data_IF_983764195824
#
_entry.id   IF_983764195824
#
_cell.length_a   1.000
_cell.length_b   1.000
_cell.length_c   1.000
_cell.angle_alpha   90.00
_cell.angle_beta   90.00
_cell.angle_gamma   90.00
#
_symmetry.space_group_name_H-M   'P 1'
#
loop_
_entity.id
_entity.type
_entity.pdbx_description
1 polymer ?
#
# COMPACT_ATOMS: atom_id res chain seq x y z
N UNK A 1 23.57 -3.31 2.58
CA UNK A 1 22.47 -2.74 3.84
C UNK A 1 22.20 -1.39 3.63
N UNK A 2 20.77 -1.74 2.59
CA UNK A 2 20.30 -0.24 1.77
C UNK A 2 18.84 0.18 2.36
N UNK A 3 18.40 1.30 2.28
CA UNK A 3 17.24 1.57 2.71
C UNK A 3 16.06 1.33 1.73
N UNK A 4 15.10 1.25 2.44
CA UNK A 4 13.55 0.70 1.94
C UNK A 4 12.53 1.55 2.31
N UNK A 5 12.27 2.59 1.83
CA UNK A 5 11.28 3.77 1.62
C UNK A 5 10.01 2.91 2.19
N UNK A 6 8.72 2.86 3.04
CA UNK A 6 7.95 2.66 3.37
C UNK A 6 6.90 3.92 3.03
N UNK A 7 6.18 4.06 2.30
CA UNK A 7 5.16 5.19 2.26
C UNK A 7 3.98 4.92 2.84
N UNK A 8 3.18 5.57 3.98
CA UNK A 8 2.07 5.14 4.22
C UNK A 8 1.00 6.11 4.15
N UNK A 9 -0.12 5.67 4.78
CA UNK A 9 -1.04 6.78 4.80
C UNK A 9 -1.13 7.39 6.02
N UNK A 10 -1.58 8.86 6.09
CA UNK A 10 -1.91 9.73 7.29
C UNK A 10 -3.09 9.83 7.70
N UNK A 11 -3.94 8.79 6.81
CA UNK A 11 -5.63 9.26 7.09
C UNK A 11 -6.01 8.55 7.97
N UNK A 12 -6.50 8.72 9.01
CA UNK A 12 -7.43 8.29 9.82
C UNK A 12 -9.18 7.59 9.51
N UNK A 13 -9.57 8.44 8.78
CA UNK A 13 -10.66 7.77 7.99
C UNK A 13 -11.14 7.45 6.74
N UNK A 14 -11.77 7.11 5.72
CA UNK A 14 -12.56 7.17 4.23
C UNK A 14 -13.67 7.68 4.10
N UNK A 15 -14.13 8.77 3.73
CA UNK A 15 -14.78 9.12 3.57
C UNK A 15 -15.80 8.76 2.36
N UNK A 16 -17.11 7.65 2.67
CA UNK A 16 -18.10 7.32 1.83
C UNK A 16 -18.72 8.27 1.20
N UNK A 17 -20.03 7.74 0.64
CA UNK A 17 -20.64 8.37 -1.08
C UNK A 17 -21.62 9.43 -0.27
N UNK A 18 -22.24 9.12 0.75
CA UNK A 18 -22.89 9.79 2.01
C UNK A 18 -22.28 11.01 2.63
N UNK A 19 -21.10 10.90 2.81
CA UNK A 19 -20.11 11.68 3.55
C UNK A 19 -19.76 11.60 4.97
N UNK A 20 -20.17 10.17 5.01
CA UNK A 20 -19.88 9.59 6.14
C UNK A 20 -18.33 8.98 6.28
N UNK A 21 -17.67 9.10 7.48
CA UNK A 21 -16.25 9.13 7.69
C UNK A 21 -16.31 7.46 8.45
N UNK A 22 -15.67 6.78 7.57
CA UNK A 22 -15.59 4.67 8.18
C UNK A 22 -14.16 4.90 8.80
N UNK A 23 -13.86 5.22 9.89
CA UNK A 23 -12.91 5.20 10.47
C UNK A 23 -11.59 3.78 10.11
N UNK A 24 -10.60 4.50 9.38
CA UNK A 24 -9.55 3.46 9.24
C UNK A 24 -8.03 4.27 9.08
N UNK A 25 -7.15 3.50 8.61
CA UNK A 25 -5.39 3.34 8.40
C UNK A 25 -5.10 2.78 7.65
N UNK A 26 -3.85 2.24 7.85
CA UNK A 26 -3.04 1.38 6.98
C UNK A 26 -3.64 0.01 8.21
N UNK A 27 -3.24 -1.48 6.97
CA UNK A 27 -3.60 -2.46 7.98
C UNK A 27 -2.32 -3.54 7.71
N UNK A 28 -2.59 -3.53 9.61
CA UNK A 28 -1.47 -4.09 10.27
C UNK A 28 -0.63 -4.91 9.40
N UNK A 29 -0.97 -6.29 9.31
CA UNK A 29 -0.28 -7.33 8.58
C UNK A 29 0.05 -6.90 7.49
N UNK A 30 -0.07 -5.67 6.29
CA UNK A 30 0.72 -5.57 5.32
C UNK A 30 1.73 -4.09 5.33
N UNK A 31 2.09 -3.69 6.63
CA UNK A 31 3.09 -2.94 6.85
C UNK A 31 4.19 -4.20 7.91
N UNK A 32 3.51 -4.77 8.39
CA UNK A 32 4.28 -5.98 9.83
C UNK A 32 4.76 -7.28 9.28
N UNK A 33 4.20 -7.79 8.03
CA UNK A 33 4.52 -8.87 7.23
C UNK A 33 5.93 -8.55 6.18
N UNK A 34 6.19 -7.12 5.60
CA UNK A 34 7.16 -6.91 4.87
C UNK A 34 8.46 -6.34 5.70
N UNK A 35 7.82 -5.26 6.61
CA UNK A 35 8.56 -4.93 7.67
C UNK A 35 9.85 -5.99 8.07
N UNK A 36 9.09 -7.75 8.58
CA UNK A 36 9.96 -8.25 8.91
C UNK A 36 10.76 -9.05 8.21
N UNK A 37 10.12 -8.98 6.69
CA UNK A 37 11.26 -9.71 5.99
C UNK A 37 11.97 -9.11 5.17
N UNK A 38 11.81 -7.81 4.99
CA UNK A 38 13.15 -6.85 4.44
C UNK A 38 14.05 -6.45 5.70
N UNK A 39 13.62 -6.23 6.79
CA UNK A 39 14.26 -6.19 8.03
C UNK A 39 15.55 -7.42 7.87
N UNK A 40 15.02 -8.51 8.18
CA UNK A 40 15.68 -10.48 8.31
C UNK A 40 16.36 -10.15 7.36
N UNK A 41 16.36 -9.61 5.82
CA UNK A 41 17.48 -9.87 4.86
C UNK A 41 18.20 -8.56 5.73
N UNK A 42 17.92 -7.42 6.08
CA UNK A 42 19.19 -6.98 6.44
C UNK A 42 18.95 -5.48 5.75
N UNK A 43 18.20 -5.25 5.35
CA UNK A 43 17.89 -3.51 5.03
C UNK A 43 17.25 -3.02 6.10
N UNK A 44 17.49 -1.45 6.08
CA UNK A 44 17.34 -0.10 7.32
C UNK A 44 15.52 -0.07 6.86
N UNK A 45 14.81 0.19 7.39
CA UNK A 45 13.18 1.22 6.78
C UNK A 45 13.47 1.93 7.52
N UNK A 46 12.16 3.22 6.33
CA UNK A 46 12.24 4.48 6.13
C UNK A 46 10.73 4.47 6.03
N UNK A 47 10.16 4.87 7.58
CA UNK A 47 8.63 5.05 7.11
C UNK A 47 8.27 6.38 7.12
N UNK A 48 7.85 7.17 5.78
CA UNK A 48 7.02 8.61 5.07
C UNK A 48 5.77 8.73 5.28
N UNK A 49 5.07 9.77 5.45
CA UNK A 49 3.45 10.11 4.87
C UNK A 49 3.55 11.52 5.28
N UNK A 50 2.39 11.82 3.94
CA UNK A 50 1.83 13.17 4.08
C UNK A 50 2.10 13.67 5.43
N UNK A 51 3.03 15.01 5.16
CA UNK A 51 3.64 15.99 6.49
C UNK A 51 3.85 15.23 7.41
N UNK A 52 4.11 14.01 7.38
CA UNK A 52 5.16 13.08 8.67
C UNK A 52 4.20 12.96 9.75
N UNK A 53 2.83 12.67 9.45
CA UNK A 53 1.85 12.46 10.32
C UNK A 53 1.59 10.70 11.05
N UNK A 54 1.78 10.21 12.15
CA UNK A 54 1.97 8.51 12.43
C UNK A 54 1.16 8.52 11.85
N UNK A 55 1.35 7.61 10.86
CA UNK A 55 -0.02 6.79 10.44
C UNK A 55 -0.99 5.66 11.17
N UNK A 56 -2.04 6.63 10.98
CA UNK A 56 -3.35 5.64 12.01
C UNK A 56 -3.35 4.18 11.60
N UNK A 57 -3.57 3.50 12.39
CA UNK A 57 -3.80 2.16 12.46
C UNK A 57 -5.23 1.81 12.21
N UNK A 58 -5.69 0.74 11.14
CA UNK A 58 -7.12 0.31 11.12
C UNK A 58 -6.79 -0.95 12.35
N UNK A 59 -8.60 -0.53 13.44
CA UNK A 59 -8.27 -1.15 14.32
C UNK A 59 -9.01 -2.47 13.90
N UNK A 60 -9.64 -2.32 13.20
CA UNK A 60 -10.01 -4.04 12.36
C UNK A 60 -9.03 -5.13 11.57
N UNK A 61 -8.04 -4.53 11.64
CA UNK A 61 -6.63 -5.23 11.31
C UNK A 61 -5.98 -6.81 12.21
N UNK A 62 -6.61 -5.83 13.43
CA UNK A 62 -6.25 -6.67 14.37
C UNK A 62 -7.00 -7.46 14.75
N UNK A 63 -8.25 -7.96 14.31
CA UNK A 63 -9.75 -8.64 14.55
C UNK A 63 -8.94 -10.42 14.67
N UNK A 64 -9.07 -10.68 15.76
CA UNK A 64 -8.58 -12.24 15.35
C UNK A 64 -9.15 -13.17 14.45
N UNK A 65 -10.20 -12.66 13.53
CA UNK A 65 -10.30 -13.57 12.27
C UNK A 65 -9.67 -13.40 10.89
N UNK A 66 -9.29 -11.82 11.27
CA UNK A 66 -8.28 -11.98 9.71
C UNK A 66 -6.33 -12.16 10.51
N UNK A 67 -6.19 -12.91 11.46
CA UNK A 67 -5.19 -12.95 11.71
C UNK A 67 -4.79 -14.44 12.42
N UNK A 68 -5.55 -15.80 12.08
CA UNK A 68 -5.62 -16.88 12.26
C UNK A 68 -5.95 -17.34 13.68
N UNK A 69 -6.88 -16.30 14.30
CA UNK A 69 -7.35 -16.06 15.93
C UNK A 69 -6.65 -15.17 16.78
N UNK A 70 -7.42 -15.42 18.08
CA UNK A 70 -6.41 -14.58 18.98
C UNK A 70 -4.60 -14.67 19.57
N UNK A 71 -4.36 -15.43 18.82
CA UNK A 71 -2.99 -15.62 19.08
C UNK A 71 -2.33 -15.11 17.63
N UNK A 72 -2.71 -15.26 17.01
CA UNK A 72 -2.46 -14.29 15.81
C UNK A 72 -2.48 -13.34 15.53
N UNK A 73 -3.58 -12.68 16.26
CA UNK A 73 -3.66 -11.16 16.54
C UNK A 73 -2.89 -10.59 17.42
N UNK A 74 -2.64 -10.76 18.46
CA UNK A 74 -1.65 -10.86 19.60
C UNK A 74 -0.05 -10.73 18.85
N UNK A 75 0.14 -11.68 17.97
CA UNK A 75 1.83 -11.82 17.38
C UNK A 75 1.90 -10.50 16.80
N UNK A 76 0.74 -10.53 16.02
CA UNK A 76 0.53 -9.09 14.83
C UNK A 76 0.77 -7.44 15.77
N UNK A 77 0.21 -7.97 16.83
CA UNK A 77 0.00 -6.59 17.32
C UNK A 77 1.15 -6.21 18.13
N UNK A 78 1.92 -7.36 18.86
CA UNK A 78 3.06 -7.48 19.56
C UNK A 78 4.23 -6.79 18.91
N UNK A 79 4.06 -7.32 17.51
CA UNK A 79 5.18 -6.75 16.21
C UNK A 79 4.95 -5.78 15.72
N UNK A 80 3.81 -4.87 15.70
CA UNK A 80 3.78 -3.70 15.27
C UNK A 80 3.99 -2.73 16.38
N UNK A 81 3.77 -3.06 17.34
CA UNK A 81 3.96 -2.07 18.94
C UNK A 81 5.96 -2.31 19.12
N UNK A 82 6.90 -2.85 18.09
CA UNK A 82 7.80 -3.12 18.15
C UNK A 82 8.87 -2.63 16.75
N UNK A 83 8.01 -2.11 16.40
CA UNK A 83 8.24 -0.88 14.87
C UNK A 83 8.74 0.30 15.45
N UNK A 84 9.49 0.71 15.70
CA UNK A 84 9.98 1.97 16.39
C UNK A 84 9.74 3.26 15.16
N UNK A 85 9.88 3.08 13.56
CA UNK A 85 9.68 3.94 12.64
C UNK A 85 8.13 3.85 12.10
N UNK A 86 7.34 3.33 12.43
CA UNK A 86 5.93 3.71 12.39
C UNK A 86 5.72 5.33 13.17
N UNK A 87 6.06 5.18 14.53
CA UNK A 87 5.94 6.35 15.63
C UNK A 87 7.10 7.54 15.02
N UNK A 88 7.88 7.25 13.93
CA UNK A 88 8.61 8.31 13.66
C UNK A 88 9.07 8.83 12.31
N UNK A 89 7.95 8.68 11.50
CA UNK A 89 7.75 8.95 10.40
C UNK A 89 8.51 10.11 9.47
N UNK A 90 9.26 10.26 8.38
CA UNK A 90 9.54 11.49 8.14
C UNK A 90 8.45 11.76 6.89
N UNK A 91 8.45 13.48 6.91
CA UNK A 91 7.48 14.09 5.97
C UNK A 91 7.81 13.43 4.27
N UNK A 92 6.60 13.29 3.79
CA UNK A 92 6.81 12.41 2.09
C UNK A 92 7.59 13.60 1.49
N UNK A 93 7.40 14.81 1.66
CA UNK A 93 7.59 16.22 0.71
C UNK A 93 9.21 16.12 1.23
N UNK A 94 9.72 15.71 1.93
CA UNK A 94 11.65 16.05 2.14
C UNK A 94 11.83 14.69 1.81
N UNK A 95 11.44 13.10 1.28
CA UNK A 95 12.17 12.21 0.65
C UNK A 95 13.26 12.61 -0.41
N UNK A 96 13.99 12.16 -0.67
CA UNK A 96 14.93 12.11 -1.72
C UNK A 96 15.02 10.66 -2.05
N UNK A 97 14.20 10.01 -3.42
CA UNK A 97 14.03 8.65 -3.47
C UNK A 97 15.37 7.95 -3.69
N UNK A 98 16.54 8.62 -4.39
CA UNK A 98 17.92 8.70 -4.57
C UNK A 98 18.80 7.58 -3.09
N UNK A 99 17.74 8.14 -2.29
CA UNK A 99 18.47 7.60 -0.87
C UNK A 99 17.50 5.95 -0.60
N UNK A 100 17.30 5.42 -1.69
CA UNK A 100 16.28 4.16 -1.24
C UNK A 100 16.43 3.16 -2.51
N UNK A 101 16.63 2.14 -1.97
CA UNK A 101 17.03 1.06 -2.81
C UNK A 101 15.40 0.00 -3.75
N UNK A 102 14.18 0.49 -3.02
CA UNK A 102 12.88 0.00 -3.25
C UNK A 102 12.08 0.94 -2.21
N UNK A 103 10.61 0.93 -2.97
CA UNK A 103 9.44 1.46 -2.11
C UNK A 103 8.40 0.54 -1.87
N UNK A 104 7.79 0.75 -0.80
CA UNK A 104 6.87 -0.08 -0.47
C UNK A 104 5.41 0.79 -0.13
N UNK A 105 4.01 0.65 -0.55
CA UNK A 105 3.07 0.77 0.16
C UNK A 105 2.39 0.12 0.40
N UNK A 106 1.71 -0.07 2.04
CA UNK A 106 1.27 -1.02 3.04
C UNK A 106 -0.52 -0.37 2.43
N UNK A 107 -1.48 -1.18 2.24
CA UNK A 107 -2.60 -0.68 2.10
C UNK A 107 -3.18 -0.70 3.25
N UNK A 108 -5.08 -0.87 3.23
CA UNK A 108 -5.87 -0.26 4.67
C UNK A 108 -6.47 0.58 3.47
N UNK A 109 -7.82 1.10 3.56
CA UNK A 109 -8.61 1.64 3.40
C UNK A 109 -8.13 3.63 3.33
N UNK A 110 -7.20 4.34 4.37
CA UNK A 110 -6.11 5.36 4.46
C UNK A 110 -5.99 5.92 3.12
N UNK A 111 -5.42 4.94 2.22
CA UNK A 111 -4.92 5.31 0.62
C UNK A 111 -5.69 5.87 0.06
N UNK A 112 -6.71 5.41 0.07
CA UNK A 112 -8.49 5.96 -0.68
C UNK A 112 -8.29 7.42 -0.29
N UNK A 113 -7.87 7.69 0.89
CA UNK A 113 -8.73 9.10 0.89
C UNK A 113 -7.29 10.42 0.61
N UNK A 114 -6.31 9.97 1.13
CA UNK A 114 -4.98 10.81 0.92
C UNK A 114 -4.15 10.52 -0.64
N UNK A 115 -3.12 9.56 -0.37
CA UNK A 115 -2.49 8.71 -1.20
C UNK A 115 -3.12 8.99 -2.69
N UNK A 116 -4.45 8.81 -3.08
CA UNK A 116 -5.13 8.37 -4.21
C UNK A 116 -5.00 9.89 -4.88
N UNK A 117 -4.88 10.88 -4.03
CA UNK A 117 -4.52 12.56 -4.48
C UNK A 117 -3.15 13.29 -4.29
N UNK A 118 -2.31 12.63 -3.44
CA UNK A 118 -1.43 13.26 -2.60
C UNK A 118 -0.19 13.42 -4.04
N UNK A 119 0.02 14.79 -5.03
CA UNK A 119 0.83 15.16 -5.38
C UNK A 119 2.32 14.75 -5.40
N UNK A 120 2.85 14.35 -4.23
CA UNK A 120 4.38 14.10 -3.89
C UNK A 120 4.20 13.15 -3.91
N UNK A 121 3.29 12.04 -3.29
CA UNK A 121 3.22 10.47 -3.37
C UNK A 121 2.90 10.48 -5.08
N UNK A 122 2.40 10.66 -5.91
CA UNK A 122 2.06 10.63 -7.57
C UNK A 122 3.65 11.09 -8.16
N UNK A 123 4.48 12.03 -7.96
CA UNK A 123 5.63 12.29 -8.58
C UNK A 123 6.58 11.27 -7.76
N UNK A 124 6.70 11.05 -6.42
CA UNK A 124 7.51 9.64 -6.02
C UNK A 124 7.63 8.30 -6.98
N UNK A 125 5.92 7.87 -7.21
CA UNK A 125 5.60 6.83 -7.83
C UNK A 125 6.32 7.23 -9.88
N UNK A 126 5.99 8.16 -10.03
CA UNK A 126 6.60 8.39 -11.57
C UNK A 126 7.98 8.29 -11.42
N UNK A 127 8.58 9.48 -10.62
CA UNK A 127 10.33 9.15 -10.35
C UNK A 127 10.45 7.21 -10.34
N UNK A 128 10.31 6.63 -9.47
CA UNK A 128 10.84 5.24 -9.06
C UNK A 128 10.21 4.25 -10.01
N UNK A 129 9.30 5.09 -11.18
CA UNK A 129 9.06 4.02 -12.47
C UNK A 129 10.30 4.95 -13.57
N UNK A 130 10.50 5.93 -13.62
CA UNK A 130 11.65 6.64 -14.33
C UNK A 130 13.02 5.76 -14.21
N UNK A 131 13.62 5.63 -12.94
CA UNK A 131 14.48 4.82 -12.40
C UNK A 131 14.80 3.42 -12.63
N UNK A 132 13.51 2.75 -12.67
CA UNK A 132 13.42 1.24 -12.35
C UNK A 132 14.00 1.15 -11.06
N UNK A 133 13.27 1.95 -9.92
CA UNK A 133 13.69 1.50 -8.56
C UNK A 133 12.19 0.30 -8.27
N UNK A 134 12.56 -0.69 -7.52
CA UNK A 134 11.50 -1.95 -7.24
C UNK A 134 10.25 -1.32 -6.17
N UNK A 135 9.60 -0.95 -6.69
CA UNK A 135 7.85 -0.25 -5.99
C UNK A 135 7.12 -1.84 -6.02
N UNK A 136 6.92 -1.80 -4.61
CA UNK A 136 5.65 -2.91 -4.09
C UNK A 136 4.28 -2.43 -3.59
N UNK A 137 2.98 -2.37 -4.22
CA UNK A 137 2.18 -1.75 -3.72
C UNK A 137 1.25 -2.54 -3.68
N UNK A 138 0.21 -2.77 -2.08
CA UNK A 138 -0.41 -3.92 -1.70
C UNK A 138 -2.00 -3.46 -1.61
N UNK A 139 -3.00 -4.26 -1.52
CA UNK A 139 -4.35 -4.10 -1.20
C UNK A 139 -4.88 -2.64 -1.72
N UNK A 140 -5.41 -1.85 -0.83
CA UNK A 140 -5.73 -0.61 -1.59
C UNK A 140 -4.98 0.21 -1.45
N UNK A 141 -3.29 0.13 -1.26
CA UNK A 141 -2.64 0.92 -1.72
C UNK A 141 -2.46 1.66 -3.24
N UNK A 142 -3.10 0.83 -4.29
CA UNK A 142 -2.96 1.25 -5.67
C UNK A 142 -3.82 2.07 -5.77
N UNK A 143 -4.84 2.84 -5.12
CA UNK A 143 -5.52 3.85 -4.77
C UNK A 143 -4.05 5.05 -4.97
N UNK A 144 -3.17 4.94 -4.70
CA UNK A 144 -1.89 5.77 -4.83
C UNK A 144 -1.43 5.97 -6.32
N UNK A 145 -1.53 5.32 -7.19
CA UNK A 145 -0.96 5.12 -8.00
C UNK A 145 -2.07 6.18 -9.03
N UNK A 146 -3.08 6.42 -9.11
CA UNK A 146 -4.08 7.80 -9.02
C UNK A 146 -3.70 9.03 -9.10
N UNK A 147 -2.39 8.90 -8.39
CA UNK A 147 -2.10 10.44 -8.37
C UNK A 147 -0.76 10.60 -9.15
N UNK A 148 -0.72 9.62 -10.04
CA UNK A 148 0.41 9.86 -11.30
C UNK A 148 0.40 10.32 -12.46
N UNK A 149 -0.25 11.48 -12.12
CA UNK A 149 -0.76 12.12 -13.31
C UNK A 149 0.77 12.40 -14.38
N UNK A 150 1.23 11.97 -15.18
CA UNK A 150 2.08 12.86 -16.53
C UNK A 150 2.04 14.37 -16.96
N UNK A 151 2.85 14.91 -17.46
CA UNK A 151 2.61 16.33 -17.72
C UNK A 151 1.82 16.26 -19.31
N UNK A 152 1.44 15.30 -19.94
CA UNK A 152 0.47 15.25 -21.11
C UNK A 152 -1.02 14.68 -20.03
N UNK A 153 -1.06 14.89 -19.28
CA UNK A 153 -2.20 14.26 -18.56
C UNK A 153 -2.60 13.21 -18.55
N UNK A 154 -1.80 12.10 -19.01
CA UNK A 154 -1.65 10.96 -18.91
C UNK A 154 -1.60 9.78 -17.13
N UNK A 155 -2.27 8.91 -16.64
CA UNK A 155 -1.63 7.95 -15.82
C UNK A 155 -0.16 7.34 -16.32
N UNK A 156 0.73 7.61 -15.44
CA UNK A 156 2.08 6.95 -15.71
C UNK A 156 1.83 5.31 -15.76
N UNK A 157 1.25 4.74 -14.99
CA UNK A 157 0.77 3.60 -14.86
C UNK A 157 -0.84 2.72 -15.51
N UNK A 158 -0.27 3.62 -17.20
CA UNK A 158 -1.21 3.09 -18.30
C UNK A 158 -0.56 2.27 -18.95
N UNK A 159 -1.33 1.31 -19.06
CA UNK A 159 -0.89 -0.08 -19.98
C UNK A 159 0.01 -0.90 -18.82
N UNK A 160 0.05 -0.78 -17.42
CA UNK A 160 0.87 -1.77 -16.75
C UNK A 160 -0.33 -2.92 -16.31
N UNK A 161 0.23 -4.00 -16.33
CA UNK A 161 -0.20 -5.14 -15.62
C UNK A 161 0.02 -5.18 -14.17
N UNK A 162 -1.63 -5.02 -13.23
CA UNK A 162 -1.66 -5.35 -12.09
C UNK A 162 -2.16 -5.38 -11.30
N UNK A 163 -2.36 -5.59 -10.10
CA UNK A 163 -3.95 -5.21 -9.25
C UNK A 163 -3.91 -5.13 -7.88
N UNK A 164 -5.10 -4.55 -7.06
CA UNK A 164 -5.34 -4.46 -6.10
C UNK A 164 -6.59 -5.07 -5.52
N UNK A 165 -6.85 -4.61 -4.42
CA UNK A 165 -8.27 -4.70 -3.55
C UNK A 165 -9.47 -4.85 -4.55
N UNK A 166 -9.86 -5.86 -5.07
CA UNK A 166 -10.76 -6.31 -5.75
C UNK A 166 -12.51 -6.10 -5.33
N UNK A 167 -13.12 -5.44 -6.98
CA UNK A 167 -14.72 -5.20 -6.11
C UNK A 167 -15.42 -6.45 -5.58
N UNK A 168 -15.05 -7.41 -5.67
CA UNK A 168 -15.35 -8.94 -5.29
C UNK A 168 -15.45 -8.99 -3.45
N UNK A 169 -13.95 -8.57 -3.38
CA UNK A 169 -13.59 -8.49 -2.00
C UNK A 169 -13.99 -7.26 -1.23
N UNK A 170 -14.37 -6.30 -1.60
CA UNK A 170 -14.78 -5.08 -1.53
C UNK A 170 -16.35 -5.20 -1.19
N UNK A 171 -17.23 -5.79 -1.62
CA UNK A 171 -17.95 -5.98 -2.02
C UNK A 171 -18.38 -7.02 -0.65
N UNK A 172 -17.29 -7.93 -0.44
CA UNK A 172 -17.87 -9.20 0.96
C UNK A 172 -17.12 -8.54 2.21
N UNK A 173 -16.23 -7.35 1.86
CA UNK A 173 -16.03 -6.64 3.17
C UNK A 173 -17.39 -5.57 3.66
N UNK A 174 -18.15 -5.59 2.96
CA UNK A 174 -19.64 -5.21 3.29
C UNK A 174 -19.43 -3.15 2.65
N UNK A 175 -18.62 -2.75 2.28
CA UNK A 175 -18.24 -0.98 1.99
C UNK A 175 -18.46 -0.63 0.71
N UNK A 176 -18.41 -1.79 -0.55
CA UNK A 176 -18.77 -1.52 -1.94
C UNK A 176 -20.21 -0.22 -2.02
N UNK A 177 -21.02 -1.29 -1.36
CA UNK A 177 -21.93 -0.35 -1.53
C UNK A 177 -21.81 1.05 -0.97
N UNK A 178 -21.37 1.36 0.09
CA UNK A 178 -20.90 3.18 0.43
C UNK A 178 -19.93 3.74 0.05
N UNK A 179 -19.22 2.86 -0.92
CA UNK A 179 -18.04 3.66 -1.46
C UNK A 179 -17.91 4.83 -2.63
N UNK A 180 -17.15 5.96 -2.28
CA UNK A 180 -17.57 6.83 -3.85
C UNK A 180 -17.29 6.57 -4.73
N UNK A 181 -16.40 5.25 -5.00
CA UNK A 181 -15.77 4.66 -5.84
C UNK A 181 -14.85 3.75 -5.55
N UNK A 182 -14.81 2.61 -6.38
CA UNK A 182 -14.33 1.49 -6.34
C UNK A 182 -12.67 1.25 -6.76
N UNK A 183 -11.68 0.98 -6.06
CA UNK A 183 -10.38 0.52 -6.50
C UNK A 183 -10.17 -0.13 -7.95
N UNK A 184 -10.40 -0.99 -8.00
CA UNK A 184 -10.61 -1.58 -8.99
C UNK A 184 -11.75 -1.20 -10.42
N UNK A 185 -12.13 -0.46 -10.41
CA UNK A 185 -13.12 0.62 -11.40
C UNK A 185 -11.77 1.85 -11.96
N UNK A 186 -11.54 2.30 -10.75
CA UNK A 186 -10.22 3.29 -10.75
C UNK A 186 -8.96 3.37 -11.75
N UNK A 187 -8.26 2.20 -11.18
CA UNK A 187 -7.28 1.51 -11.99
C UNK A 187 -7.73 1.09 -12.92
N UNK A 188 -8.91 0.53 -13.22
CA UNK A 188 -9.28 0.25 -15.21
C UNK A 188 -9.32 1.56 -15.94
N UNK A 189 -9.70 2.73 -15.27
CA UNK A 189 -10.03 3.72 -15.71
C UNK A 189 -8.60 4.41 -16.24
N UNK A 190 -7.75 4.70 -15.38
CA UNK A 190 -6.71 5.26 -15.60
C UNK A 190 -5.59 4.36 -16.80
N UNK A 191 -6.50 3.00 -17.36
CA UNK A 191 -5.92 2.46 -18.34
C UNK A 191 -4.96 1.46 -17.92
N UNK A 192 -4.88 1.04 -16.55
CA UNK A 192 -4.20 -0.44 -16.28
C UNK A 192 -4.88 -1.48 -16.80
N UNK A 193 -4.10 -2.55 -16.82
CA UNK A 193 -4.55 -3.66 -17.22
C UNK A 193 -4.75 -4.12 -15.90
N UNK A 194 -5.42 -4.28 -15.53
CA UNK A 194 -6.12 -5.30 -13.98
C UNK A 194 -6.20 -6.55 -14.62
N UNK A 195 -5.46 -7.16 -13.27
CA UNK A 195 -5.33 -8.43 -12.84
C UNK A 195 -6.21 -9.06 -11.83
N UNK A 196 -7.53 -9.61 -11.79
CA UNK A 196 -7.97 -10.18 -10.78
C UNK A 196 -7.39 -11.40 -10.64
N UNK A 197 -7.56 -11.88 -8.89
CA UNK A 197 -7.24 -13.22 -8.51
C UNK A 197 -8.77 -13.88 -7.89
N UNK A 198 -8.53 -14.73 -7.53
CA UNK A 198 -9.24 -15.26 -6.44
C UNK A 198 -9.76 -14.41 -5.17
N UNK A 199 -11.04 -14.06 -4.29
CA UNK A 199 -10.73 -13.00 -3.35
C UNK A 199 -10.45 -14.16 -2.10
N UNK A 200 -9.60 -12.71 -0.84
CA UNK A 200 -9.16 -13.26 -0.24
C UNK A 200 -7.35 -14.23 -0.12
N UNK A 201 -7.30 -14.91 -1.91
CA UNK A 201 -6.13 -15.91 -1.99
C UNK A 201 -5.35 -14.67 -2.30
N UNK A 202 -3.69 -15.37 -2.23
CA UNK A 202 -2.48 -14.65 -2.53
C UNK A 202 -2.70 -14.22 -4.25
N UNK A 203 -2.75 -13.42 -4.48
CA UNK A 203 -2.43 -12.72 -5.95
C UNK A 203 -1.70 -11.55 -6.28
N UNK A 204 -0.12 -12.12 -6.89
CA UNK A 204 0.93 -11.46 -6.30
C UNK A 204 0.87 -10.62 -8.63
N UNK A 205 0.97 -9.48 -8.91
CA UNK A 205 1.28 -9.45 -10.27
C UNK A 205 2.53 -8.76 -10.13
N UNK A 206 3.37 -9.00 -10.98
CA UNK A 206 5.20 -8.01 -11.50
C UNK A 206 4.92 -7.63 -13.51
N UNK A 207 5.63 -6.67 -13.13
CA UNK A 207 5.51 -6.20 -14.31
C UNK A 207 6.56 -4.52 -14.21
N UNK A 208 7.75 -5.51 -14.98
CA UNK A 208 9.26 -4.67 -14.70
C UNK A 208 9.33 -4.11 -13.70
N UNK A 209 9.54 -2.91 -13.41
CA UNK A 209 9.81 -2.95 -11.46
C UNK A 209 8.60 -2.92 -10.76
N UNK A 210 7.25 -2.90 -11.21
CA UNK A 210 6.36 -3.01 -10.07
C UNK A 210 5.47 -4.26 -9.84
N UNK A 211 5.52 -4.12 -8.16
CA UNK A 211 5.01 -5.57 -7.71
C UNK A 211 3.85 -4.88 -7.17
N UNK A 212 2.82 -5.48 -6.92
CA UNK A 212 0.84 -5.15 -6.84
C UNK A 212 0.72 -6.90 -6.49
N UNK A 213 0.04 -6.76 -4.81
CA UNK A 213 -0.75 -7.87 -4.30
C UNK A 213 -1.70 -7.24 -4.59
N UNK A 214 -2.96 -8.01 -4.52
CA UNK A 214 -4.40 -8.22 -4.57
C UNK A 214 -4.86 -7.41 -3.12
N UNK A 215 -4.94 -8.28 -2.10
CA UNK A 215 -4.86 -8.40 -0.74
C UNK A 215 -3.92 -8.22 0.36
N UNK A 216 -4.48 -8.62 1.74
CA UNK A 216 -3.56 -8.77 3.38
C UNK A 216 -2.53 -9.87 2.74
N UNK A 217 -2.85 -11.26 2.38
CA UNK A 217 -2.44 -12.31 2.12
C UNK A 217 -1.50 -12.47 0.70
N UNK A 218 -1.43 -11.53 0.44
CA UNK A 218 -0.52 -10.75 -0.78
C UNK A 218 0.69 -10.40 0.32
N UNK A 219 0.71 -9.97 1.00
CA UNK A 219 1.90 -8.80 1.68
C UNK A 219 3.18 -9.39 1.84
N UNK A 220 3.20 -10.93 2.05
CA UNK A 220 4.52 -11.43 2.13
C UNK A 220 4.75 -11.73 0.97
N UNK A 221 4.29 -12.22 -0.03
CA UNK A 221 4.28 -12.67 -1.32
C UNK A 221 4.64 -11.67 -2.25
N UNK A 222 4.59 -10.26 -2.07
CA UNK A 222 5.23 -8.96 -2.80
C UNK A 222 6.10 -8.77 -1.94
N UNK A 223 6.40 -8.56 -0.60
CA UNK A 223 8.18 -8.35 -0.04
C UNK A 223 8.76 -9.57 -0.54
N UNK A 224 8.73 -10.79 -0.49
CA UNK A 224 9.45 -11.27 -1.59
C UNK A 224 10.02 -11.06 -2.56
N UNK A 225 8.73 -10.90 -3.88
CA UNK A 225 9.02 -10.49 -5.09
C UNK A 225 10.22 -9.19 -5.26
N UNK A 226 9.69 -8.61 -4.09
CA UNK A 226 10.65 -6.87 -4.20
C UNK A 226 12.33 -7.76 -3.62
N UNK A 227 12.13 -8.29 -3.17
CA UNK A 227 13.66 -8.70 -2.17
C UNK A 227 14.35 -9.16 -3.25
N UNK A 228 13.53 -10.17 -4.58
CA UNK A 228 14.35 -10.45 -5.39
C UNK A 228 15.14 -9.81 -6.64
N UNK A 229 14.53 -7.90 -6.34
CA UNK A 229 14.66 -7.38 -7.06
C UNK A 229 15.42 -6.00 -6.44
N UNK A 230 16.01 -6.40 -5.31
CA UNK A 230 16.69 -5.24 -4.45
C UNK A 230 17.89 -5.77 -3.84
N UNK A 231 18.96 -5.74 -5.04
CA UNK A 231 20.37 -6.07 -5.33
C UNK A 231 21.59 -5.50 -4.94
#
# INVERSE_FOLDING_TARGET
>A
MSKILFVMTGADHWTLADGTKHPTGFWAEEAVTPYQAFTAAGHEIVVATPGGIVPPLDQGSLAPQFNGGEEGAKKIADALASISEIQHPVRLEDVDLDDYAAVFYPGGHGPMEDLAVDATSGKLLIDALASGTPLGVVCHAPAALLAATKADGGNAFAGYRLTGFSNAEETQAGLAASAKWLLQDRLVEIGADYQEGEPWAPNVVVDRNLVTGQNPASAGPVAAEMLNKVS
#
